data_IF_689335488416
#
_entry.id   IF_689335488416
#
_cell.length_a   1.000
_cell.length_b   1.000
_cell.length_c   1.000
_cell.angle_alpha   90.00
_cell.angle_beta   90.00
_cell.angle_gamma   90.00
#
_symmetry.space_group_name_H-M   'P 1'
#
loop_
_entity.id
_entity.type
_entity.pdbx_description
1 polymer ?
#
# COMPACT_ATOMS: atom_id res chain seq x y z
N UNK A 1 -68.81 28.20 6.82
CA UNK A 1 -67.46 27.39 7.00
C UNK A 1 -65.97 28.04 6.78
N UNK A 2 -65.56 28.89 7.73
CA UNK A 2 -63.94 29.12 7.12
C UNK A 2 -63.16 28.02 7.27
N UNK A 3 -62.52 28.03 6.02
CA UNK A 3 -61.46 26.58 5.79
C UNK A 3 -59.76 27.60 6.23
N UNK A 4 -59.24 26.71 6.86
CA UNK A 4 -57.75 26.73 7.93
C UNK A 4 -57.12 27.08 6.76
N UNK A 5 -56.31 28.17 6.59
CA UNK A 5 -55.19 28.29 5.79
C UNK A 5 -54.37 26.92 6.28
N UNK A 6 -53.72 26.56 4.71
CA UNK A 6 -52.15 25.69 4.36
C UNK A 6 -51.36 25.55 5.25
N UNK A 7 -51.17 26.76 5.94
CA UNK A 7 -49.67 27.08 6.37
C UNK A 7 -49.96 26.32 8.04
N UNK A 8 -51.08 26.52 8.61
CA UNK A 8 -51.64 26.10 9.73
C UNK A 8 -51.58 24.62 9.77
N UNK A 9 -51.68 24.15 8.63
CA UNK A 9 -51.76 22.56 8.97
C UNK A 9 -50.52 22.10 9.17
N UNK A 10 -49.51 22.76 7.90
CA UNK A 10 -48.03 22.38 7.80
C UNK A 10 -47.33 22.67 9.02
N UNK A 11 -47.70 23.15 9.92
CA UNK A 11 -46.94 23.25 11.25
C UNK A 11 -47.61 22.48 12.16
N UNK A 12 -48.73 21.87 12.07
CA UNK A 12 -49.79 21.20 13.54
C UNK A 12 -48.84 20.08 12.86
N UNK A 13 -48.53 19.20 11.56
CA UNK A 13 -48.27 18.36 11.36
C UNK A 13 -46.97 18.15 11.73
N UNK A 14 -46.15 18.88 11.37
CA UNK A 14 -44.48 18.72 12.25
C UNK A 14 -44.42 19.00 13.59
N UNK A 15 -45.04 19.72 14.70
CA UNK A 15 -45.39 19.60 16.03
C UNK A 15 -45.67 18.17 16.53
N UNK A 16 -45.97 17.52 15.57
CA UNK A 16 -46.96 16.32 16.09
C UNK A 16 -45.58 15.23 15.78
N UNK A 17 -44.88 15.42 14.47
CA UNK A 17 -43.75 14.31 14.13
C UNK A 17 -42.48 14.63 15.50
N UNK A 18 -42.00 15.58 15.48
CA UNK A 18 -41.54 16.32 16.81
C UNK A 18 -41.86 15.58 18.18
N UNK A 19 -42.89 15.36 18.54
CA UNK A 19 -43.33 14.59 19.43
C UNK A 19 -43.53 13.40 19.75
N UNK A 20 -43.57 12.80 18.01
CA UNK A 20 -43.64 11.23 18.21
C UNK A 20 -42.43 10.69 18.33
N UNK A 21 -40.90 11.50 17.79
CA UNK A 21 -39.57 11.21 17.95
C UNK A 21 -39.38 11.21 19.31
N UNK A 22 -39.90 12.19 19.58
CA UNK A 22 -38.84 12.38 21.55
C UNK A 22 -39.61 11.46 22.78
N UNK A 23 -40.96 10.76 21.85
CA UNK A 23 -40.90 9.38 23.10
C UNK A 23 -40.52 7.73 23.00
N UNK A 24 -39.53 7.95 21.81
CA UNK A 24 -39.21 6.46 21.53
C UNK A 24 -36.79 6.56 22.23
N UNK A 25 -36.78 7.29 23.02
CA UNK A 25 -35.76 7.30 23.85
C UNK A 25 -35.85 7.32 25.20
N UNK A 26 -36.65 7.09 25.70
CA UNK A 26 -36.63 6.76 27.14
C UNK A 26 -37.23 4.74 27.28
N UNK A 27 -35.95 4.20 27.54
CA UNK A 27 -35.94 3.10 27.96
C UNK A 27 -35.73 2.58 28.80
N UNK A 28 -36.11 2.90 30.33
CA UNK A 28 -35.07 2.45 31.56
C UNK A 28 -34.47 0.73 31.05
N UNK A 29 -33.01 0.81 31.28
CA UNK A 29 -32.42 -0.48 31.32
C UNK A 29 -32.32 -0.95 32.93
N UNK A 30 -33.02 -1.88 33.34
CA UNK A 30 -33.13 -2.71 34.51
C UNK A 30 -32.14 -3.79 34.45
N UNK A 31 -30.93 -2.79 34.96
CA UNK A 31 -29.54 -3.74 35.57
C UNK A 31 -30.03 -4.40 36.50
N UNK A 32 -29.79 -5.71 36.07
CA UNK A 32 -29.97 -7.01 37.14
C UNK A 32 -28.64 -7.24 37.43
N UNK A 33 -28.28 -6.87 38.80
CA UNK A 33 -27.07 -7.06 39.36
C UNK A 33 -27.26 -8.66 39.74
N UNK A 34 -26.87 -9.29 39.32
CA UNK A 34 -26.29 -11.12 39.44
C UNK A 34 -25.15 -11.13 40.38
N UNK A 35 -25.43 -11.11 41.70
CA UNK A 35 -24.52 -11.77 43.17
C UNK A 35 -23.93 -13.05 42.39
N UNK A 36 -22.71 -13.19 42.33
CA UNK A 36 -21.89 -14.40 41.75
C UNK A 36 -21.07 -14.52 43.17
N UNK A 37 -21.36 -15.54 44.23
CA UNK A 37 -20.84 -16.13 45.28
C UNK A 37 -19.23 -16.77 44.83
N UNK A 38 -18.48 -15.96 45.35
CA UNK A 38 -17.21 -16.63 44.78
C UNK A 38 -16.29 -17.70 46.40
N UNK A 39 -16.56 -18.89 46.04
CA UNK A 39 -16.02 -19.67 46.76
C UNK A 39 -14.32 -19.45 47.49
N UNK A 40 -13.80 -19.90 48.31
CA UNK A 40 -12.30 -19.39 48.57
C UNK A 40 -11.15 -19.73 47.09
N UNK A 41 -10.80 -18.74 46.79
CA UNK A 41 -9.66 -19.19 46.29
C UNK A 41 -8.30 -20.02 46.95
N UNK A 42 -7.46 -20.60 46.05
CA UNK A 42 -6.56 -21.02 46.83
C UNK A 42 -5.32 -19.79 47.17
N UNK A 43 -4.36 -19.72 48.19
CA UNK A 43 -3.80 -18.73 48.50
C UNK A 43 -2.17 -18.76 46.86
N UNK A 44 -2.76 -17.97 46.22
CA UNK A 44 -1.69 -17.71 45.07
C UNK A 44 -0.76 -16.43 46.17
N UNK A 45 0.49 -17.06 46.08
CA UNK A 45 1.86 -16.29 46.59
C UNK A 45 1.57 -15.20 45.94
N UNK A 46 2.03 -14.26 47.23
CA UNK A 46 2.20 -12.37 46.47
C UNK A 46 3.13 -12.14 45.38
N UNK A 47 3.28 -12.62 44.60
CA UNK A 47 4.42 -11.86 43.42
C UNK A 47 4.46 -10.46 43.68
N UNK A 48 5.36 -9.65 44.31
CA UNK A 48 5.63 -8.35 44.12
C UNK A 48 5.21 -7.75 42.83
N UNK A 49 4.60 -7.05 42.35
CA UNK A 49 4.09 -6.04 41.18
C UNK A 49 5.82 -5.53 40.94
N UNK A 50 6.63 -6.69 40.06
CA UNK A 50 8.30 -6.04 39.59
C UNK A 50 7.70 -5.35 38.55
N UNK A 51 8.17 -4.39 38.65
CA UNK A 51 8.59 -3.12 37.77
C UNK A 51 8.22 -3.81 35.86
N UNK A 52 6.57 -4.11 35.09
CA UNK A 52 7.33 -4.27 34.15
C UNK A 52 7.09 -3.28 33.47
N UNK A 53 8.66 -3.01 32.99
CA UNK A 53 9.62 -2.03 31.93
C UNK A 53 8.98 -2.90 30.63
N UNK A 54 7.66 -1.81 30.48
CA UNK A 54 7.18 -1.70 29.17
C UNK A 54 8.12 -0.90 28.14
N UNK A 55 9.15 -1.61 27.58
CA UNK A 55 10.69 -0.79 26.59
C UNK A 55 9.57 -1.20 25.75
N UNK A 56 9.27 -0.29 25.10
CA UNK A 56 8.18 -0.13 23.60
C UNK A 56 9.32 0.13 22.69
N UNK A 57 10.07 -0.79 22.27
CA UNK A 57 11.08 -1.13 21.46
C UNK A 57 10.63 -1.19 20.26
N UNK A 58 10.36 -0.06 19.14
CA UNK A 58 10.54 0.27 17.95
C UNK A 58 10.99 -1.02 17.28
N UNK A 59 10.67 -1.66 16.48
CA UNK A 59 11.04 -2.91 15.45
C UNK A 59 10.75 -2.25 13.86
N UNK A 60 11.88 -2.49 13.42
CA UNK A 60 12.10 -1.95 12.55
C UNK A 60 12.41 -3.20 11.15
N UNK A 61 10.83 -3.54 10.25
CA UNK A 61 11.14 -4.97 9.16
C UNK A 61 11.17 -4.00 8.13
N UNK A 62 12.15 -4.73 7.25
CA UNK A 62 12.58 -4.05 5.82
C UNK A 62 12.57 -6.18 5.05
N UNK A 63 11.63 -5.76 3.96
CA UNK A 63 12.22 -6.91 2.88
C UNK A 63 12.42 -6.32 2.02
N UNK A 64 13.49 -7.30 1.45
CA UNK A 64 14.25 -7.19 0.23
C UNK A 64 13.79 -8.17 -0.70
N UNK A 65 14.29 -8.21 -1.95
CA UNK A 65 14.43 -8.87 -3.00
C UNK A 65 15.50 -9.14 -3.50
N UNK A 66 16.06 -10.11 -3.55
CA UNK A 66 17.71 -10.26 -4.27
C UNK A 66 17.79 -11.15 -5.43
N UNK A 67 18.25 -10.15 -6.54
CA UNK A 67 18.28 -10.75 -7.61
C UNK A 67 19.21 -10.97 -8.61
N UNK A 68 20.08 -12.21 -9.24
CA UNK A 68 20.88 -11.84 -9.95
C UNK A 68 20.84 -10.72 -11.27
N UNK A 69 22.15 -9.89 -11.30
CA UNK A 69 22.24 -8.93 -12.07
C UNK A 69 21.61 -9.19 -13.74
N UNK A 70 22.52 -9.86 -14.21
CA UNK A 70 22.46 -10.01 -15.46
C UNK A 70 21.31 -11.01 -15.95
N UNK A 71 20.78 -12.09 -15.27
CA UNK A 71 19.75 -12.74 -15.43
C UNK A 71 18.02 -12.57 -14.62
N UNK A 72 18.61 -11.18 -13.83
CA UNK A 72 17.24 -11.00 -13.44
C UNK A 72 16.67 -12.85 -12.59
N UNK A 73 17.04 -13.86 -12.20
CA UNK A 73 17.03 -13.88 -11.28
C UNK A 73 16.83 -14.49 -10.16
N UNK A 74 15.18 -14.93 -9.08
CA UNK A 74 15.86 -14.55 -7.90
C UNK A 74 16.82 -15.51 -7.07
N UNK A 75 17.41 -15.02 -6.11
CA UNK A 75 18.57 -15.48 -5.10
C UNK A 75 17.82 -16.10 -3.98
N UNK A 76 17.35 -17.32 -3.60
CA UNK A 76 16.50 -17.53 -2.69
C UNK A 76 17.46 -18.41 -1.30
N UNK A 77 18.78 -18.58 -1.68
CA UNK A 77 19.14 -19.32 -0.93
C UNK A 77 20.33 -18.71 0.29
N UNK A 78 20.41 -17.67 0.05
CA UNK A 78 21.12 -16.66 1.46
C UNK A 78 20.81 -16.17 3.07
N UNK A 79 21.19 -16.40 3.81
CA UNK A 79 21.13 -16.78 4.92
C UNK A 79 21.48 -15.00 5.67
N UNK A 80 21.13 -14.96 7.01
CA UNK A 80 20.95 -13.90 8.07
C UNK A 80 22.24 -13.07 7.65
N UNK A 81 23.66 -14.22 7.82
CA UNK A 81 25.37 -13.77 7.35
C UNK A 81 25.36 -12.79 6.12
N UNK A 82 24.86 -12.88 5.44
CA UNK A 82 25.14 -12.92 3.97
C UNK A 82 24.50 -11.40 4.05
N UNK A 83 23.95 -10.85 5.25
CA UNK A 83 23.51 -9.52 4.67
C UNK A 83 23.49 -8.62 5.81
N UNK A 84 24.27 -7.12 5.37
CA UNK A 84 24.19 -5.88 6.07
C UNK A 84 22.96 -5.01 6.32
N UNK A 85 22.72 -4.61 7.08
CA UNK A 85 21.66 -3.38 7.16
C UNK A 85 22.41 -2.14 7.94
N UNK A 86 22.40 -0.83 7.54
CA UNK A 86 22.59 0.38 8.34
C UNK A 86 21.27 1.17 8.55
N UNK A 87 21.56 2.27 9.04
CA UNK A 87 20.51 3.28 9.13
C UNK A 87 21.38 4.39 9.55
N UNK A 88 20.96 5.19 8.53
CA UNK A 88 21.40 6.55 8.23
C UNK A 88 23.18 6.36 8.48
N UNK A 89 23.89 5.43 8.20
CA UNK A 89 25.18 5.28 7.91
C UNK A 89 25.62 4.20 8.90
N UNK A 90 24.90 4.11 10.55
CA UNK A 90 25.33 3.06 11.35
C UNK A 90 24.73 2.07 11.11
N UNK A 91 25.48 0.70 11.42
CA UNK A 91 25.47 -0.33 11.12
C UNK A 91 24.47 -0.97 12.07
N UNK A 92 23.46 -1.90 11.90
CA UNK A 92 22.30 -2.26 12.50
C UNK A 92 22.25 -3.76 12.64
N UNK A 93 22.19 -4.27 14.17
CA UNK A 93 22.12 -6.03 14.32
C UNK A 93 20.91 -6.27 14.14
N UNK A 94 20.44 -7.46 12.97
CA UNK A 94 19.39 -8.34 12.53
C UNK A 94 19.00 -9.35 13.34
N UNK A 95 17.89 -8.47 14.70
CA UNK A 95 17.26 -9.44 15.57
C UNK A 95 16.60 -10.29 14.76
N UNK A 96 16.13 -10.32 13.82
CA UNK A 96 15.06 -11.49 13.40
C UNK A 96 15.42 -11.58 11.67
N UNK A 97 15.25 -12.94 11.20
CA UNK A 97 15.52 -12.75 9.79
C UNK A 97 14.63 -13.93 9.15
N UNK A 98 13.17 -13.96 8.26
CA UNK A 98 12.98 -14.54 7.37
C UNK A 98 12.68 -15.06 6.07
N UNK A 99 12.11 -15.86 5.38
CA UNK A 99 12.09 -16.27 3.97
C UNK A 99 10.20 -16.59 3.94
N UNK A 100 9.75 -16.22 4.93
CA UNK A 100 8.39 -16.77 4.94
C UNK A 100 7.50 -16.39 4.18
N UNK A 101 6.47 -17.21 3.57
CA UNK A 101 5.61 -16.72 2.26
C UNK A 101 4.57 -16.21 3.45
N UNK A 102 4.46 -14.90 3.63
CA UNK A 102 3.48 -13.76 4.26
C UNK A 102 2.09 -13.70 3.10
N UNK A 103 1.03 -13.42 3.64
CA UNK A 103 0.27 -12.89 2.96
C UNK A 103 0.50 -11.77 2.11
N UNK A 104 -0.10 -11.40 1.22
CA UNK A 104 -0.21 -9.73 0.52
C UNK A 104 -1.83 -9.12 0.83
N UNK A 105 -1.30 -8.04 1.41
CA UNK A 105 -2.63 -6.81 1.07
C UNK A 105 -2.35 -5.84 -0.36
N UNK A 106 -2.62 -6.12 -1.29
CA UNK A 106 -2.12 -5.52 -2.55
C UNK A 106 -3.72 -4.22 -3.12
N UNK A 107 -3.52 -3.58 -3.06
CA UNK A 107 -3.98 -2.31 -3.67
C UNK A 107 -3.50 -2.27 -5.15
N UNK A 108 -4.54 -2.18 -6.34
CA UNK A 108 -4.23 -2.39 -7.59
C UNK A 108 -5.02 -1.34 -8.50
N UNK A 109 -4.30 -0.85 -8.75
CA UNK A 109 -4.41 0.61 -9.45
C UNK A 109 -4.24 0.67 -10.89
N UNK A 110 -5.58 0.96 -11.36
CA UNK A 110 -6.15 0.70 -12.97
C UNK A 110 -5.94 2.18 -13.06
N UNK A 111 -5.17 3.01 -14.38
CA UNK A 111 -5.39 3.96 -15.03
C UNK A 111 -5.98 4.07 -16.04
N UNK A 112 -7.21 5.11 -15.66
CA UNK A 112 -8.23 5.61 -16.90
C UNK A 112 -8.15 6.27 -17.83
N UNK A 113 -7.12 6.84 -17.61
CA UNK A 113 -6.47 8.23 -18.51
C UNK A 113 -6.35 8.14 -19.85
N UNK A 114 -6.81 6.64 -20.87
CA UNK A 114 -6.58 6.60 -22.16
C UNK A 114 -5.21 5.99 -22.21
N UNK A 115 -4.26 6.16 -21.20
CA UNK A 115 -2.82 5.29 -21.79
C UNK A 115 -3.02 3.73 -21.78
N UNK A 116 -3.86 3.38 -21.14
CA UNK A 116 -4.53 1.55 -21.88
C UNK A 116 -5.03 1.72 -22.60
N UNK A 117 -6.00 1.91 -23.31
CA UNK A 117 -7.21 2.24 -23.82
C UNK A 117 -6.55 0.74 -24.93
N UNK A 118 -5.56 1.12 -25.92
CA UNK A 118 -5.64 0.09 -26.87
C UNK A 118 -5.08 -0.95 -26.31
N UNK A 119 -5.32 -1.78 -25.41
CA UNK A 119 -4.45 -2.92 -24.48
C UNK A 119 -5.83 -2.86 -23.27
N UNK A 120 -6.68 -2.78 -23.22
CA UNK A 120 -7.62 -2.46 -21.90
C UNK A 120 -8.03 -4.13 -21.66
N UNK A 121 -7.89 -5.03 -22.79
CA UNK A 121 -8.42 -6.45 -22.75
C UNK A 121 -7.24 -7.61 -21.99
N UNK A 122 -5.90 -7.00 -22.79
CA UNK A 122 -4.81 -7.57 -22.55
C UNK A 122 -4.42 -7.42 -21.32
N UNK A 123 -4.37 -6.20 -20.31
CA UNK A 123 -4.70 -5.80 -18.96
C UNK A 123 -5.57 -6.33 -18.61
N UNK A 124 -7.13 -6.72 -18.46
CA UNK A 124 -7.94 -7.37 -17.16
C UNK A 124 -7.62 -9.05 -17.52
N UNK A 125 -7.53 -9.10 -18.68
CA UNK A 125 -6.75 -11.12 -18.67
C UNK A 125 -5.87 -11.32 -17.87
N UNK A 126 -4.57 -10.44 -18.22
CA UNK A 126 -3.64 -10.59 -17.02
C UNK A 126 -4.14 -10.28 -15.83
N UNK A 127 -4.82 -9.52 -15.44
CA UNK A 127 -5.23 -9.33 -13.75
C UNK A 127 -5.85 -10.44 -13.39
N UNK A 128 -6.84 -10.86 -13.92
CA UNK A 128 -7.63 -12.00 -13.94
C UNK A 128 -6.83 -12.97 -13.41
N UNK A 129 -6.08 -13.44 -14.60
CA UNK A 129 -4.96 -14.59 -14.33
C UNK A 129 -4.47 -14.34 -12.99
N UNK A 130 -3.67 -13.40 -12.75
CA UNK A 130 -2.99 -13.24 -11.38
C UNK A 130 -3.60 -13.19 -10.30
N UNK A 131 -4.87 -12.98 -10.49
CA UNK A 131 -5.75 -13.27 -9.18
C UNK A 131 -5.92 -14.60 -8.97
N UNK A 132 -5.85 -15.15 -9.73
CA UNK A 132 -5.96 -16.98 -9.72
C UNK A 132 -4.68 -17.59 -9.00
N UNK A 133 -3.71 -16.58 -9.18
CA UNK A 133 -2.04 -17.43 -8.39
C UNK A 133 -2.58 -16.53 -7.22
N UNK A 134 -2.74 -16.07 -6.90
CA UNK A 134 -3.17 -15.52 -5.25
C UNK A 134 -3.40 -16.59 -4.28
N UNK A 135 -3.16 -16.88 -3.41
CA UNK A 135 -3.10 -17.37 -2.29
C UNK A 135 -4.69 -17.31 -1.41
N UNK A 136 -5.13 -17.70 -0.67
CA UNK A 136 -6.47 -17.73 0.18
C UNK A 136 -6.17 -16.71 1.41
N UNK A 137 -5.06 -16.73 1.45
CA UNK A 137 -5.01 -15.82 2.79
C UNK A 137 -4.66 -14.31 2.23
N UNK A 138 -4.42 -13.92 1.04
CA UNK A 138 -4.04 -12.87 0.33
C UNK A 138 -5.13 -12.01 -0.18
N UNK A 139 -5.19 -10.62 0.25
CA UNK A 139 -6.69 -10.31 -0.17
C UNK A 139 -6.12 -8.72 -0.90
N UNK A 140 -7.06 -8.39 -1.37
CA UNK A 140 -6.47 -7.24 -2.88
C UNK A 140 -7.93 -6.68 -2.79
N UNK A 141 -7.85 -4.94 -3.28
CA UNK A 141 -8.63 -3.95 -3.03
C UNK A 141 -7.92 -3.68 -4.59
N UNK A 142 -9.32 -3.42 -5.24
CA UNK A 142 -9.32 -2.83 -6.35
C UNK A 142 -9.58 -0.98 -6.45
N UNK A 143 -8.89 -0.24 -7.39
CA UNK A 143 -9.03 1.24 -7.51
C UNK A 143 -8.94 1.34 -8.68
N UNK A 144 -9.42 2.40 -9.14
CA UNK A 144 -9.01 2.68 -10.80
C UNK A 144 -8.72 4.36 -10.33
N UNK A 145 -8.12 5.07 -11.32
CA UNK A 145 -7.95 6.74 -11.62
C UNK A 145 -8.00 6.83 -12.66
N UNK A 146 -7.82 8.67 -13.14
CA UNK A 146 -8.09 9.26 -13.80
C UNK A 146 -7.77 10.93 -13.15
N UNK A 147 -8.84 11.91 -13.07
CA UNK A 147 -8.49 12.74 -12.38
C UNK A 147 -8.76 12.41 -10.42
N UNK A 148 -9.98 11.60 -10.61
CA UNK A 148 -9.95 11.37 -8.97
C UNK A 148 -9.66 9.42 -9.16
N UNK A 149 -9.90 9.36 -7.95
CA UNK A 149 -9.68 7.67 -7.22
C UNK A 149 -11.12 7.53 -6.90
N UNK A 150 -11.25 6.37 -7.53
CA UNK A 150 -12.71 5.39 -7.65
C UNK A 150 -12.39 3.88 -6.59
N UNK A 151 -12.91 4.00 -5.94
CA UNK A 151 -12.98 2.36 -4.91
C UNK A 151 -13.68 1.35 -5.56
N UNK A 152 -13.19 0.58 -6.71
CA UNK A 152 -14.25 -0.38 -7.24
C UNK A 152 -14.52 -1.49 -6.69
N UNK A 153 -13.70 -1.51 -5.74
CA UNK A 153 -13.83 -3.00 -4.93
C UNK A 153 -12.85 -2.81 -3.67
N UNK A 154 -13.46 -3.48 -2.13
CA UNK A 154 -12.28 -2.76 -0.95
C UNK A 154 -12.04 -4.75 -0.50
N UNK A 155 -10.82 -4.38 -0.14
CA UNK A 155 -10.28 -5.59 0.58
C UNK A 155 -11.39 -6.97 0.65
N UNK A 156 -11.06 -7.76 -0.10
CA UNK A 156 -11.28 -9.06 -0.47
C UNK A 156 -10.10 -10.22 -0.52
N UNK A 157 -10.87 -11.36 -0.40
CA UNK A 157 -10.19 -12.52 -0.51
C UNK A 157 -11.10 -13.45 -1.31
N UNK A 158 -12.14 -13.10 -1.47
CA UNK A 158 -13.56 -13.37 -3.03
C UNK A 158 -12.93 -12.69 -3.87
N UNK A 159 -12.48 -14.32 -5.01
CA UNK A 159 -11.68 -13.71 -6.15
C UNK A 159 -12.61 -13.43 -7.30
N UNK A 160 -14.17 -14.01 -6.77
CA UNK A 160 -15.48 -13.75 -7.52
C UNK A 160 -15.80 -12.10 -7.61
N UNK A 161 -15.55 -11.70 -6.22
CA UNK A 161 -15.77 -9.77 -6.32
C UNK A 161 -15.09 -9.04 -7.07
N UNK A 162 -13.74 -9.51 -6.79
CA UNK A 162 -12.40 -8.82 -7.73
C UNK A 162 -12.75 -9.35 -9.27
N UNK A 163 -12.92 -10.55 -10.15
CA UNK A 163 -13.41 -10.26 -10.93
C UNK A 163 -14.30 -9.58 -11.83
N UNK A 164 -15.34 -9.51 -10.73
CA UNK A 164 -16.43 -8.45 -11.60
C UNK A 164 -15.98 -6.96 -11.22
N UNK A 165 -15.38 -6.87 -10.40
CA UNK A 165 -14.37 -4.99 -9.94
C UNK A 165 -13.68 -5.07 -11.36
N UNK A 166 -12.79 -5.52 -12.23
CA UNK A 166 -12.35 -6.08 -13.05
C UNK A 166 -12.57 -5.93 -14.11
N UNK A 167 -13.45 -6.46 -14.42
CA UNK A 167 -14.53 -6.50 -15.61
C UNK A 167 -15.40 -5.30 -15.77
N UNK A 168 -15.74 -4.69 -14.58
CA UNK A 168 -16.74 -3.35 -14.57
C UNK A 168 -15.71 -2.27 -15.02
N UNK A 169 -14.34 -2.20 -14.88
CA UNK A 169 -13.36 -0.82 -14.79
C UNK A 169 -14.10 0.20 -16.08
N UNK A 170 -15.04 1.26 -15.92
CA UNK A 170 -15.41 2.31 -15.91
C UNK A 170 -14.52 2.24 -17.44
N UNK A 171 -14.87 2.75 -18.91
CA UNK A 171 -14.04 3.20 -20.19
C UNK A 171 -13.33 4.57 -19.45
N UNK A 172 -12.33 4.70 -20.20
CA UNK A 172 -11.47 5.81 -20.41
C UNK A 172 -11.57 7.37 -20.26
N UNK A 173 -11.43 8.36 -19.77
CA UNK A 173 -11.66 9.71 -19.79
C UNK A 173 -10.23 10.19 -20.53
N UNK A 174 -10.77 10.61 -21.55
CA UNK A 174 -10.15 11.56 -22.96
C UNK A 174 -9.83 12.31 -22.38
N UNK A 175 -9.88 13.18 -21.31
CA UNK A 175 -10.16 14.13 -20.88
C UNK A 175 -9.40 14.37 -19.29
N UNK A 176 -8.98 13.66 -19.04
CA UNK A 176 -8.43 13.25 -17.59
C UNK A 176 -6.67 13.34 -17.42
N UNK A 177 -6.16 14.10 -16.19
CA UNK A 177 -5.23 13.93 -16.03
C UNK A 177 -4.84 12.66 -15.31
N UNK A 178 -3.82 12.26 -15.30
CA UNK A 178 -3.04 11.30 -14.24
C UNK A 178 -2.41 11.11 -13.30
N UNK A 179 -3.26 11.84 -12.21
CA UNK A 179 -3.13 12.60 -11.25
C UNK A 179 -2.27 11.46 -9.91
N UNK A 180 -1.10 11.00 -10.33
CA UNK A 180 -0.71 10.27 -9.44
C UNK A 180 -0.24 10.87 -7.93
N UNK A 181 0.35 11.48 -7.31
CA UNK A 181 0.37 12.50 -6.21
C UNK A 181 -0.84 11.77 -5.59
N UNK A 182 -2.18 12.09 -6.35
CA UNK A 182 -3.74 11.87 -5.54
C UNK A 182 -3.85 10.34 -5.33
N UNK A 183 -3.86 9.67 -5.91
CA UNK A 183 -3.42 8.18 -6.54
C UNK A 183 -2.70 7.45 -5.67
N UNK A 184 -1.50 8.03 -5.30
CA UNK A 184 -0.60 7.22 -4.69
C UNK A 184 -1.04 7.57 -3.16
N UNK A 185 -1.28 8.71 -2.54
CA UNK A 185 -2.27 8.99 -1.27
C UNK A 185 -3.35 8.74 -0.94
N UNK A 186 -4.21 8.41 -1.45
CA UNK A 186 -5.11 7.81 -1.44
C UNK A 186 -4.99 6.02 -1.23
N UNK A 187 -3.99 5.27 -2.21
CA UNK A 187 -4.01 4.04 -2.31
C UNK A 187 -3.14 3.75 -1.01
N UNK A 188 -2.45 4.77 -0.34
CA UNK A 188 -1.47 4.40 1.02
C UNK A 188 -2.50 4.95 2.19
N UNK A 189 -3.72 5.58 2.27
CA UNK A 189 -4.16 5.56 3.56
C UNK A 189 -5.50 4.57 3.29
N UNK A 190 -5.66 4.04 2.12
CA UNK A 190 -6.59 3.19 1.88
C UNK A 190 -5.90 1.63 2.36
N UNK A 191 -4.51 1.35 1.87
CA UNK A 191 -3.83 0.73 2.81
C UNK A 191 -3.74 0.23 3.67
N UNK A 192 -4.41 0.98 4.88
CA UNK A 192 -3.91 1.08 6.32
C UNK A 192 -5.49 0.50 6.53
N UNK A 193 -5.71 0.04 5.76
CA UNK A 193 -7.66 -0.91 5.99
C UNK A 193 -7.74 -2.06 5.89
N UNK A 194 -6.30 -2.29 5.08
CA UNK A 194 -5.94 -3.93 5.42
C UNK A 194 -6.07 -5.32 6.25
N UNK A 195 -6.27 -6.50 6.16
CA UNK A 195 -6.90 -7.07 7.30
C UNK A 195 -5.98 -7.62 7.69
N UNK A 196 -4.63 -8.01 6.92
CA UNK A 196 -3.55 -8.74 7.42
C UNK A 196 -2.48 -8.23 8.35
N UNK A 197 -2.43 -8.12 9.00
CA UNK A 197 -1.44 -7.23 10.41
C UNK A 197 -0.25 -7.33 9.91
N UNK A 198 0.25 -8.49 9.71
CA UNK A 198 1.75 -8.88 9.31
C UNK A 198 2.22 -9.16 8.00
N UNK A 199 1.12 -9.40 7.05
CA UNK A 199 1.29 -9.28 5.56
C UNK A 199 1.98 -8.01 5.20
N UNK A 200 2.48 -8.78 3.78
CA UNK A 200 3.01 -7.29 2.92
C UNK A 200 2.10 -6.45 2.26
N UNK A 201 2.14 -5.44 2.48
CA UNK A 201 1.38 -4.44 2.24
C UNK A 201 2.13 -4.00 0.68
N UNK A 202 1.62 -4.12 -0.64
CA UNK A 202 1.56 -3.95 -1.70
C UNK A 202 0.51 -2.80 -2.25
N UNK A 203 1.08 -1.78 -3.61
CA UNK A 203 0.74 -0.54 -4.28
C UNK A 203 1.07 -1.10 -5.76
N UNK A 204 0.25 -2.14 -6.78
CA UNK A 204 0.61 -2.33 -7.64
C UNK A 204 -0.26 -1.50 -8.80
N UNK A 205 0.33 -0.12 -9.33
CA UNK A 205 0.04 -0.04 -10.59
C UNK A 205 -0.07 -0.11 -11.98
N UNK A 206 -1.01 0.04 -12.68
CA UNK A 206 -1.11 -0.20 -13.92
C UNK A 206 -1.25 0.83 -14.26
N UNK A 207 -0.10 1.69 -15.57
CA UNK A 207 -0.17 2.52 -15.98
C UNK A 207 0.36 2.62 -17.26
N UNK A 208 0.59 3.70 -18.22
CA UNK A 208 1.45 3.91 -19.32
C UNK A 208 2.50 5.17 -18.89
N UNK A 209 1.83 6.03 -17.99
CA UNK A 209 2.43 7.18 -17.57
C UNK A 209 3.66 6.76 -16.19
N UNK A 210 4.62 7.32 -16.28
CA UNK A 210 5.62 7.13 -15.10
C UNK A 210 5.88 8.45 -14.40
N UNK A 211 5.09 9.41 -14.87
CA UNK A 211 5.57 10.63 -14.18
C UNK A 211 4.86 11.73 -14.38
N UNK A 212 3.64 12.46 -13.43
CA UNK A 212 3.01 13.31 -13.36
C UNK A 212 3.54 14.54 -12.95
N UNK A 213 3.20 15.92 -13.44
CA UNK A 213 3.01 16.97 -12.61
C UNK A 213 1.89 16.92 -11.06
N UNK A 214 1.93 17.70 -9.95
CA UNK A 214 1.32 17.49 -8.95
C UNK A 214 -0.18 18.44 -9.48
N UNK A 215 -0.59 17.25 -9.37
CA UNK A 215 -2.41 18.17 -9.83
C UNK A 215 -2.86 18.78 -8.61
N UNK A 216 -2.70 20.17 -9.13
CA UNK A 216 -3.15 21.34 -8.12
C UNK A 216 -4.68 21.21 -6.84
N UNK A 217 -5.61 20.58 -7.17
CA UNK A 217 -6.20 20.03 -6.20
C UNK A 217 -5.92 18.86 -5.19
N UNK A 218 -4.56 18.21 -5.01
CA UNK A 218 -4.29 17.08 -4.27
C UNK A 218 -3.64 17.49 -3.12
N UNK A 219 -2.46 16.31 -2.69
CA UNK A 219 -1.50 16.40 -2.01
C UNK A 219 -0.07 16.94 -2.92
N UNK A 220 0.64 17.21 -2.39
CA UNK A 220 1.86 17.74 -2.92
C UNK A 220 2.54 15.98 -3.28
N UNK A 221 3.21 16.40 -4.04
CA UNK A 221 4.28 14.64 -4.68
C UNK A 221 4.85 14.33 -3.27
N UNK A 222 5.91 15.23 -2.49
CA UNK A 222 6.09 15.20 -1.14
C UNK A 222 4.89 14.25 -0.23
N UNK A 223 4.17 15.26 -0.18
CA UNK A 223 2.59 14.54 0.95
C UNK A 223 2.47 13.08 0.14
N UNK A 224 2.45 12.68 -1.04
CA UNK A 224 1.80 11.58 -1.36
C UNK A 224 2.99 10.18 -1.04
N UNK A 225 4.33 10.72 -1.53
CA UNK A 225 5.43 9.78 -0.91
C UNK A 225 5.37 9.56 0.23
N UNK A 226 5.37 10.43 1.21
CA UNK A 226 5.27 10.48 2.86
C UNK A 226 4.29 9.30 3.24
N UNK A 227 3.37 9.58 3.13
CA UNK A 227 1.37 8.71 2.86
C UNK A 227 2.31 7.27 2.77
N UNK A 228 3.08 6.98 1.45
CA UNK A 228 3.29 5.48 1.05
C UNK A 228 3.96 4.70 1.45
N UNK A 229 5.47 5.69 2.83
CA UNK A 229 6.12 5.43 3.73
C UNK A 229 5.64 4.72 4.73
N UNK A 230 4.61 6.04 5.17
CA UNK A 230 3.98 5.67 6.27
C UNK A 230 2.70 4.17 6.48
N UNK A 231 2.48 4.03 5.15
CA UNK A 231 1.51 3.07 4.66
C UNK A 231 1.83 1.16 4.79
N UNK A 232 3.60 1.93 4.93
CA UNK A 232 4.80 0.47 5.08
C UNK A 232 4.52 0.00 3.53
N UNK A 233 4.13 0.74 2.66
CA UNK A 233 3.79 -0.18 1.06
C UNK A 233 4.53 -0.57 0.12
N UNK A 234 5.23 -1.57 -0.64
CA UNK A 234 5.92 -1.36 -1.12
C UNK A 234 5.39 -1.11 -2.64
N UNK A 235 5.65 -0.07 -3.81
CA UNK A 235 5.35 0.37 -4.53
C UNK A 235 5.63 -0.34 -5.54
N UNK A 236 4.84 -1.24 -6.89
CA UNK A 236 5.02 -2.07 -8.21
C UNK A 236 4.33 -1.42 -8.98
N UNK A 237 5.05 -1.21 -10.49
CA UNK A 237 4.10 -0.91 -11.75
C UNK A 237 4.31 -2.21 -12.65
N UNK A 238 3.29 -2.14 -13.52
CA UNK A 238 3.10 -2.65 -14.53
C UNK A 238 3.14 -1.75 -15.80
N UNK A 239 3.66 -1.68 -16.63
CA UNK A 239 4.03 -0.80 -17.90
C UNK A 239 3.72 -1.13 -19.30
N UNK A 240 2.71 -1.02 -19.69
CA UNK A 240 2.78 -1.36 -21.35
C UNK A 240 3.77 -1.32 -22.13
N UNK A 241 4.85 -2.03 -23.02
CA UNK A 241 5.92 -1.22 -23.91
C UNK A 241 5.12 -1.23 -24.70
N UNK A 242 4.42 -0.03 -25.62
CA UNK A 242 4.49 0.32 -27.11
C UNK A 242 5.71 1.49 -27.52
N UNK A 243 5.82 1.80 -28.68
CA UNK A 243 6.85 2.59 -28.81
C UNK A 243 6.13 4.15 -29.27
N UNK A 244 4.79 4.17 -28.97
CA UNK A 244 3.94 5.23 -28.82
C UNK A 244 4.12 5.85 -26.92
N UNK A 245 4.34 5.00 -26.18
CA UNK A 245 4.34 5.33 -24.77
C UNK A 245 5.52 5.13 -24.31
N UNK A 246 6.61 4.34 -25.13
CA UNK A 246 8.15 4.96 -25.05
C UNK A 246 8.70 6.02 -25.51
N UNK A 247 7.76 6.54 -26.68
CA UNK A 247 8.39 7.77 -27.03
C UNK A 247 7.68 9.04 -26.12
N UNK A 248 6.44 8.82 -25.41
CA UNK A 248 5.65 9.68 -24.46
C UNK A 248 6.21 10.00 -23.33
N UNK A 249 6.46 8.67 -23.07
CA UNK A 249 7.60 9.10 -21.46
C UNK A 249 9.00 9.49 -21.49
N UNK A 250 9.29 9.34 -23.18
CA UNK A 250 10.65 10.05 -23.54
C UNK A 250 10.29 11.47 -23.50
N UNK A 251 9.32 12.04 -23.98
CA UNK A 251 9.43 13.89 -23.89
C UNK A 251 9.01 13.83 -22.62
N UNK A 252 8.19 13.13 -21.85
CA UNK A 252 8.18 13.33 -20.44
C UNK A 252 9.10 13.77 -18.97
N UNK A 253 10.00 12.68 -19.89
CA UNK A 253 11.49 12.57 -18.87
C UNK A 253 12.20 13.59 -19.10
N UNK A 254 12.32 14.42 -20.34
CA UNK A 254 12.70 15.60 -20.68
C UNK A 254 12.17 17.04 -19.95
N UNK A 255 10.80 16.93 -19.94
CA UNK A 255 9.84 17.93 -19.71
C UNK A 255 9.71 18.03 -18.20
N UNK A 256 9.95 16.98 -17.60
CA UNK A 256 10.46 17.26 -16.29
C UNK A 256 11.27 17.11 -15.76
N UNK A 257 12.66 16.92 -16.27
CA UNK A 257 13.97 17.83 -16.49
C UNK A 257 13.56 19.08 -16.00
N UNK A 258 13.42 19.41 -17.24
CA UNK A 258 14.08 21.30 -17.62
C UNK A 258 12.88 21.75 -16.74
N UNK A 259 11.38 21.18 -16.58
CA UNK A 259 10.81 21.91 -15.11
C UNK A 259 11.04 21.49 -13.94
N UNK A 260 12.20 20.47 -13.60
CA UNK A 260 12.57 20.69 -11.82
C UNK A 260 13.59 21.77 -12.14
N UNK A 261 14.51 22.26 -12.80
CA UNK A 261 15.15 23.44 -13.18
C UNK A 261 14.60 24.58 -12.48
N UNK A 262 12.96 24.76 -13.16
CA UNK A 262 12.49 25.94 -12.60
C UNK A 262 11.63 25.79 -11.30
N UNK A 263 11.95 24.56 -10.25
CA UNK A 263 11.37 24.52 -9.14
C UNK A 263 10.06 23.88 -9.45
N UNK A 264 9.36 22.91 -10.67
CA UNK A 264 8.55 22.26 -10.53
C UNK A 264 8.81 21.22 -10.16
N UNK A 265 7.47 21.11 -9.29
CA UNK A 265 7.69 19.32 -8.63
C UNK A 265 6.82 18.43 -9.56
N UNK A 266 6.88 16.78 -8.86
CA UNK A 266 5.92 15.86 -10.02
C UNK A 266 6.38 14.58 -9.30
N UNK A 267 5.73 13.76 -9.57
CA UNK A 267 6.06 12.24 -8.89
C UNK A 267 6.79 11.30 -10.21
N UNK A 268 7.38 10.82 -9.79
CA UNK A 268 7.80 9.58 -10.86
C UNK A 268 7.87 8.19 -9.66
N UNK A 269 6.82 7.45 -10.91
CA UNK A 269 6.53 5.98 -10.00
C UNK A 269 7.84 5.09 -10.01
N UNK A 270 8.38 5.32 -10.88
CA UNK A 270 10.11 4.65 -10.91
C UNK A 270 10.99 4.94 -9.33
N UNK A 271 10.73 6.22 -9.13
CA UNK A 271 11.65 6.56 -8.03
C UNK A 271 11.08 6.09 -6.69
N UNK A 272 9.68 5.69 -6.91
CA UNK A 272 8.51 5.80 -5.80
C UNK A 272 8.95 4.20 -5.55
N UNK A 273 9.06 3.65 -6.62
CA UNK A 273 9.03 1.97 -6.20
C UNK A 273 10.48 2.15 -5.86
N UNK A 274 11.56 2.04 -6.53
CA UNK A 274 12.84 2.09 -5.84
C UNK A 274 13.34 2.18 -4.37
N UNK A 275 12.49 3.53 -4.04
CA UNK A 275 12.93 4.24 -2.36
C UNK A 275 11.70 3.16 -1.68
N UNK A 276 10.50 2.08 -2.63
CA UNK A 276 10.27 1.43 -1.37
C UNK A 276 10.32 -0.05 -1.48
N UNK A 277 11.49 -0.21 -2.26
CA UNK A 277 11.86 -1.34 -2.64
C UNK A 277 11.33 -2.32 -3.67
N UNK A 278 10.34 -1.43 -4.83
CA UNK A 278 9.61 -2.67 -5.60
C UNK A 278 10.35 -2.21 -6.83
N UNK A 279 9.15 -2.77 -7.59
CA UNK A 279 9.96 -2.96 -8.97
C UNK A 279 8.96 -2.44 -10.18
N UNK A 280 9.79 -1.78 -11.11
CA UNK A 280 8.35 -1.19 -12.38
C UNK A 280 8.69 -2.47 -13.65
N UNK A 281 7.71 -2.94 -13.95
CA UNK A 281 7.92 -4.20 -15.19
C UNK A 281 7.48 -3.52 -16.53
N UNK A 282 8.24 -3.79 -17.37
CA UNK A 282 8.00 -3.15 -18.65
C UNK A 282 8.11 -4.32 -19.66
N UNK A 283 6.83 -5.01 -20.31
CA UNK A 283 6.70 -5.09 -21.27
C UNK A 283 5.61 -5.43 -22.41
N UNK A 284 5.66 -6.02 -23.42
CA UNK A 284 4.79 -5.82 -24.55
C UNK A 284 3.21 -6.49 -23.77
N UNK A 285 2.53 -5.81 -24.15
CA UNK A 285 1.08 -6.03 -23.70
C UNK A 285 0.54 -7.76 -23.64
N UNK A 286 1.17 -8.39 -24.47
CA UNK A 286 1.14 -9.55 -25.15
C UNK A 286 1.14 -10.48 -23.58
N UNK A 287 2.44 -9.87 -23.07
CA UNK A 287 3.45 -10.53 -22.20
C UNK A 287 2.94 -10.13 -20.67
N UNK A 288 1.69 -9.48 -20.66
CA UNK A 288 0.90 -8.29 -19.56
C UNK A 288 1.21 -9.38 -18.03
N UNK A 289 0.41 -11.29 -18.52
CA UNK A 289 0.74 -11.84 -17.52
C UNK A 289 1.69 -12.86 -17.29
N UNK A 290 2.94 -12.40 -17.80
CA UNK A 290 4.31 -12.86 -17.40
C UNK A 290 4.64 -11.74 -16.22
N UNK A 291 4.32 -10.36 -16.82
CA UNK A 291 4.72 -9.16 -15.57
C UNK A 291 4.06 -9.81 -14.51
N UNK A 292 2.73 -9.74 -14.33
CA UNK A 292 2.02 -10.46 -13.57
C UNK A 292 2.72 -11.36 -12.26
N UNK A 293 2.81 -12.80 -13.06
CA UNK A 293 3.69 -14.11 -12.25
C UNK A 293 4.93 -13.57 -11.91
N UNK A 294 5.69 -12.68 -12.61
CA UNK A 294 6.75 -12.41 -11.94
C UNK A 294 6.87 -11.80 -11.20
N UNK A 295 5.80 -10.53 -10.95
CA UNK A 295 5.71 -9.99 -9.90
C UNK A 295 5.32 -10.43 -8.50
N UNK A 296 4.14 -11.34 -8.81
CA UNK A 296 3.87 -12.26 -7.18
C UNK A 296 5.15 -12.76 -7.29
N UNK A 297 5.92 -14.12 -7.69
CA UNK A 297 6.97 -14.58 -7.43
C UNK A 297 8.15 -13.41 -6.60
N UNK A 298 8.44 -12.44 -7.33
CA UNK A 298 9.09 -11.40 -6.44
C UNK A 298 8.44 -11.06 -5.12
N UNK A 299 7.27 -10.84 -5.35
CA UNK A 299 6.76 -10.57 -3.72
C UNK A 299 6.76 -11.32 -2.98
N UNK A 300 6.64 -12.68 -3.38
CA UNK A 300 6.80 -13.76 -2.41
C UNK A 300 7.99 -14.49 -2.22
N UNK A 301 8.85 -14.05 -2.36
CA UNK A 301 10.17 -14.48 -2.27
C UNK A 301 10.94 -13.84 -1.65
N UNK A 302 10.90 -12.80 -1.07
CA UNK A 302 11.42 -11.42 -0.27
C UNK A 302 11.85 -12.24 1.20
N UNK A 303 13.20 -11.99 1.02
CA UNK A 303 13.37 -12.18 2.79
C UNK A 303 12.90 -10.85 3.62
N UNK A 304 12.59 -10.76 4.68
CA UNK A 304 12.14 -9.71 5.86
C UNK A 304 13.09 -10.39 6.85
N UNK A 305 13.77 -8.89 7.12
CA UNK A 305 14.86 -8.90 8.35
C UNK A 305 14.00 -7.87 9.59
N UNK A 306 14.26 -8.07 10.44
CA UNK A 306 14.04 -6.92 11.49
C UNK A 306 15.31 -6.56 12.35
N UNK A 307 15.53 -5.19 13.01
CA UNK A 307 16.31 -4.92 13.65
C UNK A 307 15.25 -3.44 14.46
N UNK A 308 16.42 -3.21 15.43
CA UNK A 308 16.22 -2.06 16.63
C UNK A 308 16.90 -1.07 16.67
N UNK A 309 16.55 0.14 15.88
CA UNK A 309 16.98 1.32 15.67
C UNK A 309 18.06 1.15 16.44
N UNK A 310 19.31 2.08 16.59
CA UNK A 310 20.48 2.34 17.10
C UNK A 310 19.95 3.67 17.30
N UNK A 311 19.64 4.46 16.87
CA UNK A 311 18.83 5.80 16.85
C UNK A 311 17.35 5.98 18.03
N UNK A 312 17.37 6.50 19.22
CA UNK A 312 16.00 6.12 19.97
C UNK A 312 15.02 7.30 19.56
N UNK A 313 15.77 8.51 18.57
CA UNK A 313 15.04 9.36 18.40
C UNK A 313 13.87 9.16 18.13
N UNK A 314 12.35 10.08 18.50
CA UNK A 314 11.09 9.46 18.11
C UNK A 314 9.93 10.78 17.82
N UNK A 315 11.18 11.55 16.58
CA UNK A 315 10.85 12.58 15.65
C UNK A 315 9.84 12.83 14.88
N UNK A 316 9.72 11.48 14.04
CA UNK A 316 8.58 11.47 12.54
C UNK A 316 10.27 11.88 11.38
N UNK A 317 11.25 11.91 11.94
CA UNK A 317 12.10 12.32 10.85
C UNK A 317 12.21 11.08 9.58
N UNK A 318 12.65 11.29 8.48
CA UNK A 318 12.58 10.46 7.92
C UNK A 318 14.55 9.60 8.00
N UNK A 319 14.31 8.50 8.03
CA UNK A 319 15.47 7.95 8.16
C UNK A 319 16.25 6.75 6.97
N UNK A 320 17.35 7.03 6.55
CA UNK A 320 18.21 6.52 5.20
C UNK A 320 18.18 4.76 5.54
N UNK A 321 17.78 3.96 5.24
CA UNK A 321 17.61 2.53 5.03
C UNK A 321 18.88 2.03 3.86
N UNK A 322 19.85 0.93 4.00
CA UNK A 322 20.60 0.82 3.25
C UNK A 322 20.79 -1.06 3.66
N UNK A 323 20.00 -2.00 2.33
CA UNK A 323 20.59 -3.66 2.78
C UNK A 323 21.51 -3.64 1.74
N UNK A 324 22.50 -4.52 1.99
CA UNK A 324 23.69 -4.98 1.27
C UNK A 324 23.85 -6.28 1.44
N UNK A 325 24.10 -7.23 0.20
CA UNK A 325 24.75 -8.69 0.28
C UNK A 325 26.15 -8.41 0.37
N UNK A 326 26.94 -9.52 1.31
CA UNK A 326 27.88 -9.20 1.66
C UNK A 326 28.91 -9.94 0.70
N UNK A 327 30.65 -9.27 0.61
CA UNK A 327 30.86 -10.05 -0.67
C UNK A 327 30.98 -11.57 -0.67
N UNK A 328 31.10 -12.50 0.28
CA UNK A 328 31.11 -13.59 -0.34
C UNK A 328 30.12 -13.91 -0.87
N UNK A 329 29.24 -13.98 -0.68
CA UNK A 329 27.93 -14.40 -1.03
C UNK A 329 27.77 -13.96 -2.49
N UNK A 330 28.50 -12.57 -2.75
CA UNK A 330 28.49 -11.89 -4.03
C UNK A 330 28.90 -12.87 -5.17
N UNK A 331 30.24 -13.62 -4.28
CA UNK A 331 31.29 -14.05 -5.21
C UNK A 331 30.94 -15.56 -5.53
N UNK A 332 30.16 -15.98 -4.80
CA UNK A 332 28.66 -17.30 -5.42
C UNK A 332 28.50 -17.33 -6.29
N UNK A 333 27.45 -15.86 -5.94
CA UNK A 333 26.10 -16.08 -6.54
C UNK A 333 26.28 -15.12 -7.90
N UNK A 334 27.33 -14.46 -8.03
CA UNK A 334 27.78 -13.67 -9.48
C UNK A 334 27.34 -12.18 -8.43
N UNK A 335 27.18 -11.16 -9.80
CA UNK A 335 26.37 -9.56 -8.89
C UNK A 335 25.06 -10.02 -8.81
N UNK A 336 25.10 -9.26 -7.66
CA UNK A 336 23.14 -9.46 -7.04
C UNK A 336 22.88 -8.39 -7.35
N UNK A 337 21.49 -7.80 -7.39
CA UNK A 337 20.72 -6.56 -7.34
C UNK A 337 19.92 -6.40 -6.14
N UNK A 338 19.70 -6.08 -4.92
CA UNK A 338 19.23 -6.13 -3.91
C UNK A 338 18.04 -4.83 -3.98
N UNK A 339 16.68 -5.11 -3.91
CA UNK A 339 15.47 -3.91 -3.89
C UNK A 339 14.95 -4.62 -2.71
N UNK A 340 15.24 -3.30 -1.85
CA UNK A 340 14.79 -3.16 -0.16
C UNK A 340 14.46 -1.74 -0.34
N UNK A 341 13.52 -1.18 0.65
CA UNK A 341 13.15 -0.11 1.15
C UNK A 341 14.24 1.02 1.88
N UNK A 342 14.59 2.00 1.04
CA UNK A 342 15.90 2.87 1.06
C UNK A 342 15.65 3.90 2.41
N UNK A 343 14.20 4.06 2.86
CA UNK A 343 14.17 4.47 3.94
C UNK A 343 13.11 4.90 4.51
N UNK A 344 12.59 5.15 5.89
CA UNK A 344 11.60 5.06 6.53
C UNK A 344 11.02 6.40 7.54
N UNK A 345 9.74 6.54 8.07
CA UNK A 345 9.62 7.48 8.99
C UNK A 345 9.52 6.59 10.54
N UNK A 346 10.50 7.89 11.15
CA UNK A 346 10.88 7.46 12.52
C UNK A 346 9.57 7.24 13.45
N UNK A 347 9.26 6.64 14.38
CA UNK A 347 7.67 6.77 15.25
C UNK A 347 7.93 8.19 15.71
N UNK A 348 6.46 8.56 16.00
CA UNK A 348 6.86 10.19 16.79
C UNK A 348 6.46 9.55 18.21
N UNK A 349 6.63 10.29 19.15
CA UNK A 349 6.46 10.43 20.69
C UNK A 349 4.87 10.50 20.89
#
# INVERSE_FOLDING_TARGET
MKLIPTSVKVSLLLLVLVLFIAGYFISPALTQTRERTVGPSPTEASVKPGDIIKTDVDLITIDALVLQKDTSRVVGSLKQEDFRVSEDGSPQTITHFSQDNLPLSVVLLIDRGGCLDPFGQEVRRAANDALSRLKATDEVAVMTYADTVELQQGFTRDRRLLERALNWVPPHDERANHCLNTVFDSAADYMMKAGNPTGRRVIVAITGVTRNWDCGNGPSHTAATHSVFESGSVVCGIIPKTPEQVAENGMMRWATRVGRMAGVQYLDIQKLADETGGEILRDKPEELDQSFNTLITHLRTRYSFSFVSTNKKRDGTLRKLKVEVADGAQKSQGKLVVKARRSYIAPKS
#
